data_IF_216534631666
#
_entry.id   IF_216534631666
#
_cell.length_a   1.000
_cell.length_b   1.000
_cell.length_c   1.000
_cell.angle_alpha   90.00
_cell.angle_beta   90.00
_cell.angle_gamma   90.00
#
_symmetry.space_group_name_H-M   'P 1'
#
loop_
_entity.id
_entity.type
_entity.pdbx_description
1 polymer ?
#
# COMPACT_ATOMS: atom_id res chain seq x y z
N UNK A 1 0.44 -5.24 1.23
CA UNK A 1 0.21 -6.48 1.68
C UNK A 1 -0.87 -7.06 0.59
N UNK A 2 -0.94 -8.84 0.41
CA UNK A 2 -1.82 -9.32 -0.61
C UNK A 2 -2.70 -10.01 0.33
N UNK A 3 -4.05 -9.77 -0.25
CA UNK A 3 -5.37 -9.52 0.31
C UNK A 3 -5.52 -10.34 1.33
N UNK A 4 -6.06 -10.05 2.53
CA UNK A 4 -6.98 -10.38 3.78
C UNK A 4 -8.32 -9.74 2.79
N UNK A 5 -9.35 -10.61 2.81
CA UNK A 5 -10.81 -10.15 2.70
C UNK A 5 -11.17 -9.34 2.95
N UNK A 6 -11.66 -7.98 2.92
CA UNK A 6 -12.23 -6.90 3.93
C UNK A 6 -12.44 -7.81 5.11
N UNK A 7 -12.29 -7.48 6.57
CA UNK A 7 -13.00 -7.64 7.39
C UNK A 7 -14.75 -7.65 7.54
N UNK A 8 -15.01 -6.36 6.67
CA UNK A 8 -16.71 -6.58 7.15
C UNK A 8 -17.43 -7.30 5.51
N UNK A 9 -16.18 -8.40 5.02
CA UNK A 9 -17.01 -9.30 4.15
C UNK A 9 -17.13 -10.62 4.81
N UNK A 10 -16.10 -10.35 5.84
CA UNK A 10 -15.96 -12.17 6.43
C UNK A 10 -17.44 -11.44 8.04
N UNK A 11 -17.23 -10.59 8.14
CA UNK A 11 -17.87 -9.89 9.93
C UNK A 11 -18.72 -8.52 9.74
N UNK A 12 -19.74 -8.62 8.99
CA UNK A 12 -20.62 -7.33 8.53
C UNK A 12 -20.28 -6.27 10.21
N UNK A 13 -20.55 -7.01 11.14
CA UNK A 13 -20.77 -6.09 12.49
C UNK A 13 -19.29 -5.42 12.84
N UNK A 14 -18.46 -6.14 12.68
CA UNK A 14 -16.65 -5.43 13.05
C UNK A 14 -16.68 -4.49 11.84
N UNK A 15 -17.18 -4.69 10.24
CA UNK A 15 -16.75 -3.85 9.04
C UNK A 15 -18.00 -2.34 9.55
N UNK A 16 -18.86 -2.46 10.02
CA UNK A 16 -19.80 -0.85 10.35
C UNK A 16 -19.03 -0.41 11.47
N UNK A 17 -18.39 -1.55 12.74
CA UNK A 17 -17.71 -0.77 13.63
C UNK A 17 -16.50 -0.49 13.10
N UNK A 18 -15.74 -1.12 12.32
CA UNK A 18 -14.35 -0.04 12.19
C UNK A 18 -14.85 1.34 11.49
N UNK A 19 -15.65 1.24 10.52
CA UNK A 19 -16.29 2.41 9.43
C UNK A 19 -16.75 3.21 11.25
N UNK A 20 -17.50 3.36 12.02
CA UNK A 20 -17.85 4.36 12.84
C UNK A 20 -16.58 4.71 13.79
N UNK A 21 -16.03 4.21 14.04
CA UNK A 21 -14.46 4.14 14.55
C UNK A 21 -13.48 5.18 13.55
N UNK A 22 -13.63 4.82 12.38
CA UNK A 22 -13.08 5.60 11.01
C UNK A 22 -13.50 6.88 11.31
N UNK A 23 -14.88 6.89 10.81
CA UNK A 23 -15.58 8.20 10.59
C UNK A 23 -15.30 9.22 11.90
N UNK A 24 -15.58 8.90 13.06
CA UNK A 24 -15.40 9.60 14.58
C UNK A 24 -13.43 10.23 14.14
N UNK A 25 -12.71 9.63 14.21
CA UNK A 25 -11.55 9.67 14.10
C UNK A 25 -11.16 10.45 13.21
N UNK A 26 -11.41 10.42 11.97
CA UNK A 26 -11.38 11.40 11.00
C UNK A 26 -12.01 13.00 10.43
N UNK A 27 -13.34 12.94 11.69
CA UNK A 27 -14.03 14.23 11.45
C UNK A 27 -12.73 15.38 11.83
N UNK A 28 -13.14 16.31 11.19
CA UNK A 28 -12.17 17.22 11.02
C UNK A 28 -10.51 17.34 10.75
N UNK A 29 -9.90 15.68 10.52
CA UNK A 29 -8.81 15.95 9.93
C UNK A 29 -8.28 15.98 9.18
N UNK A 30 -6.92 17.31 9.04
CA UNK A 30 -6.66 17.42 7.51
C UNK A 30 -5.39 16.76 7.39
N UNK A 31 -4.98 15.51 6.06
CA UNK A 31 -3.83 15.14 6.25
C UNK A 31 -2.45 15.96 6.02
N UNK A 32 -2.03 15.94 6.20
CA UNK A 32 -0.51 16.63 5.83
C UNK A 32 -0.27 16.99 4.54
N UNK A 33 -0.39 17.88 3.60
CA UNK A 33 0.47 17.93 2.51
C UNK A 33 1.97 17.23 2.17
N UNK A 34 2.06 16.25 2.08
CA UNK A 34 3.98 15.45 2.98
C UNK A 34 3.77 14.41 1.62
N UNK A 35 5.13 14.08 1.79
CA UNK A 35 5.33 12.62 0.50
C UNK A 35 4.89 11.52 0.74
N UNK A 36 4.69 11.26 -0.85
CA UNK A 36 3.52 9.41 -0.90
C UNK A 36 2.34 10.18 -1.79
N UNK A 37 1.39 11.40 -1.55
CA UNK A 37 0.09 11.73 -1.70
C UNK A 37 -0.21 11.58 -3.45
N UNK A 38 1.26 12.06 -3.93
CA UNK A 38 1.34 12.01 -5.55
C UNK A 38 1.34 10.39 -6.22
N UNK A 39 1.93 9.67 -5.13
CA UNK A 39 2.39 7.77 -5.84
C UNK A 39 1.10 7.46 -5.33
N UNK A 40 0.42 7.81 -4.45
CA UNK A 40 -1.12 7.69 -3.49
C UNK A 40 -2.28 8.17 -4.52
N UNK A 41 -2.07 9.36 -5.36
CA UNK A 41 -2.95 9.70 -6.95
C UNK A 41 -2.92 9.36 -7.73
N UNK A 42 -1.92 8.86 -8.04
CA UNK A 42 -1.47 7.93 -9.39
C UNK A 42 -2.22 6.46 -9.53
N UNK A 43 -1.96 5.67 -8.06
CA UNK A 43 -2.38 4.64 -7.94
C UNK A 43 -4.14 4.51 -7.87
N UNK A 44 -4.76 5.46 -7.08
CA UNK A 44 -6.01 5.54 -7.14
C UNK A 44 -6.51 6.24 -8.48
N UNK A 45 -5.91 6.64 -9.01
CA UNK A 45 -6.22 7.00 -10.68
C UNK A 45 -5.93 5.42 -11.38
N UNK A 46 -4.91 4.38 -11.43
CA UNK A 46 -5.05 3.42 -12.09
C UNK A 46 -6.07 2.44 -11.53
N UNK A 47 -6.26 2.68 -10.14
CA UNK A 47 -7.42 1.90 -9.56
C UNK A 47 -8.65 1.96 -9.95
N UNK A 48 -9.21 3.05 -10.31
CA UNK A 48 -10.46 4.13 -11.06
C UNK A 48 -10.67 3.10 -12.22
N UNK A 49 -9.49 3.21 -13.02
CA UNK A 49 -9.28 2.33 -14.26
C UNK A 49 -9.80 1.49 -14.63
N UNK A 50 -9.23 0.35 -13.33
CA UNK A 50 -9.23 -1.27 -13.17
C UNK A 50 -11.22 -1.50 -12.80
N UNK A 51 -11.91 -0.47 -11.85
CA UNK A 51 -12.97 -0.35 -11.77
C UNK A 51 -13.76 -0.09 -13.30
N UNK A 52 -13.72 0.70 -14.14
CA UNK A 52 -13.94 1.17 -14.99
C UNK A 52 -14.38 -0.17 -15.93
N UNK A 53 -12.99 -0.94 -16.15
CA UNK A 53 -13.06 -2.62 -16.83
C UNK A 53 -13.89 -3.23 -15.82
N UNK A 54 -14.36 -3.81 -14.99
CA UNK A 54 -14.63 -4.34 -13.98
C UNK A 54 -16.25 -3.98 -13.99
N UNK A 55 -16.52 -2.49 -14.98
CA UNK A 55 -18.10 -2.33 -15.04
C UNK A 55 -18.84 -3.73 -15.88
N UNK A 56 -19.97 -3.91 -15.68
CA UNK A 56 -20.77 -4.49 -16.73
C UNK A 56 -21.12 -4.05 -17.37
N UNK A 57 -21.12 -4.57 -18.76
CA UNK A 57 -21.17 -3.77 -19.94
C UNK A 57 -22.07 -2.28 -20.24
N UNK A 58 -23.65 -2.78 -19.78
CA UNK A 58 -24.37 -1.54 -20.06
C UNK A 58 -23.63 -0.40 -19.05
N UNK A 59 -23.35 -0.56 -18.01
CA UNK A 59 -22.66 0.21 -16.85
C UNK A 59 -21.43 0.87 -17.57
N UNK A 60 -20.62 0.46 -18.62
CA UNK A 60 -19.62 0.56 -19.69
C UNK A 60 -20.28 1.60 -20.24
N UNK A 61 -21.05 1.25 -21.05
CA UNK A 61 -21.82 2.19 -22.18
C UNK A 61 -22.60 3.12 -21.57
N UNK A 62 -23.06 3.42 -20.51
CA UNK A 62 -23.51 4.87 -19.92
C UNK A 62 -21.97 5.49 -19.32
N UNK A 63 -20.92 5.06 -18.66
CA UNK A 63 -19.82 5.86 -18.52
C UNK A 63 -19.15 6.21 -19.68
N UNK A 64 -19.31 5.31 -20.63
CA UNK A 64 -18.68 6.30 -21.80
C UNK A 64 -19.52 7.41 -22.45
N UNK A 65 -20.92 6.94 -22.58
CA UNK A 65 -21.94 8.45 -23.16
C UNK A 65 -21.88 9.56 -21.98
N UNK A 66 -21.51 9.64 -20.68
CA UNK A 66 -21.35 10.57 -20.07
C UNK A 66 -19.96 11.12 -20.24
N UNK A 67 -19.10 10.45 -20.54
CA UNK A 67 -17.63 11.12 -20.90
C UNK A 67 -17.51 11.43 -22.16
N UNK A 68 -17.75 10.48 -22.84
CA UNK A 68 -17.81 11.36 -24.30
C UNK A 68 -19.10 10.78 -25.09
N UNK A 69 -20.06 12.08 -24.90
CA UNK A 69 -21.11 12.18 -25.11
C UNK A 69 -21.64 11.87 -27.09
N UNK A 70 -20.20 12.74 -27.93
CA UNK A 70 -20.14 12.63 -29.13
C UNK A 70 -19.94 11.21 -29.66
N UNK A 71 -19.52 10.25 -28.63
CA UNK A 71 -19.18 8.72 -29.20
C UNK A 71 -20.49 7.74 -29.77
N UNK A 72 -20.18 7.40 -30.75
CA UNK A 72 -21.25 7.03 -31.75
C UNK A 72 -21.18 5.18 -31.40
N UNK A 73 -21.86 4.54 -31.85
CA UNK A 73 -22.08 2.84 -31.47
C UNK A 73 -20.79 2.07 -31.51
N UNK A 74 -19.94 2.26 -32.81
CA UNK A 74 -19.14 1.90 -33.31
C UNK A 74 -17.50 2.26 -32.48
N UNK A 75 -17.81 3.26 -32.18
CA UNK A 75 -16.54 4.20 -30.95
C UNK A 75 -16.64 3.52 -29.75
N UNK A 76 -18.14 3.34 -29.24
CA UNK A 76 -18.45 2.47 -27.88
C UNK A 76 -18.09 1.43 -27.63
N UNK A 77 -18.36 0.59 -28.83
CA UNK A 77 -18.00 -1.06 -29.01
C UNK A 77 -16.73 -1.04 -28.97
N UNK A 78 -15.68 -0.21 -29.25
CA UNK A 78 -14.01 -0.46 -29.57
C UNK A 78 -13.60 -0.08 -28.22
N UNK A 79 -14.39 0.95 -27.34
CA UNK A 79 -14.19 1.44 -26.16
C UNK A 79 -14.29 0.22 -24.92
N UNK A 80 -15.22 -0.53 -25.39
CA UNK A 80 -15.57 -2.15 -24.58
C UNK A 80 -14.50 -2.82 -24.98
N UNK A 81 -14.23 -3.25 -26.20
CA UNK A 81 -13.36 -3.91 -26.91
C UNK A 81 -11.89 -3.87 -25.84
N UNK A 82 -11.30 -2.39 -25.93
CA UNK A 82 -10.22 -1.99 -24.96
C UNK A 82 -9.86 -2.01 -23.58
N UNK A 83 -10.91 -1.59 -23.10
CA UNK A 83 -11.24 -2.66 -21.65
C UNK A 83 -11.47 -3.63 -21.46
N UNK A 84 -12.06 -4.43 -22.28
CA UNK A 84 -11.56 -5.87 -21.96
C UNK A 84 -10.23 -7.02 -22.43
N UNK A 85 -9.89 -5.93 -23.40
CA UNK A 85 -8.16 -6.24 -23.19
C UNK A 85 -7.11 -5.91 -22.01
N UNK A 86 -7.81 -4.43 -21.50
CA UNK A 86 -6.83 -4.01 -20.83
C UNK A 86 -6.56 -4.97 -19.62
N UNK A 87 -8.13 -5.06 -19.23
CA UNK A 87 -8.60 -5.99 -17.62
C UNK A 87 -7.58 -7.37 -17.85
N UNK A 88 -7.54 -7.80 -18.99
CA UNK A 88 -6.48 -8.79 -19.44
C UNK A 88 -5.53 -8.89 -18.87
N UNK A 89 -4.72 -8.35 -19.71
CA UNK A 89 -3.23 -7.60 -19.48
C UNK A 89 -3.39 -6.92 -18.05
N UNK A 90 -3.79 -6.63 -16.91
CA UNK A 90 -3.09 -6.22 -15.94
C UNK A 90 -3.54 -6.98 -15.13
N UNK A 91 -1.86 -6.97 -14.44
CA UNK A 91 -2.77 -8.64 -13.13
C UNK A 91 -3.46 -8.32 -11.88
N UNK A 92 -3.53 -7.12 -11.77
CA UNK A 92 -4.27 -6.89 -10.34
C UNK A 92 -5.84 -6.03 -10.92
N UNK A 93 -6.45 -6.77 -11.89
CA UNK A 93 -7.59 -6.30 -12.56
C UNK A 93 -8.70 -7.70 -12.04
N UNK A 94 -9.64 -7.81 -11.44
CA UNK A 94 -9.85 -8.77 -11.09
C UNK A 94 -11.11 -9.17 -12.54
N UNK A 95 -10.59 -10.25 -12.95
CA UNK A 95 -11.77 -10.46 -13.96
C UNK A 95 -13.21 -10.75 -13.98
N UNK A 96 -13.87 -11.17 -12.61
CA UNK A 96 -14.76 -11.17 -12.37
C UNK A 96 -16.14 -9.30 -12.46
N UNK A 97 -17.27 -9.84 -12.90
CA UNK A 97 -17.40 -8.48 -12.88
C UNK A 97 -18.34 -7.86 -11.79
N UNK A 98 -18.04 -6.49 -11.37
CA UNK A 98 -18.01 -5.69 -10.38
C UNK A 98 -20.29 -5.99 -9.76
N UNK A 99 -20.78 -6.48 -9.07
CA UNK A 99 -21.92 -6.86 -8.32
C UNK A 99 -22.57 -5.48 -8.74
N UNK A 100 -23.85 -5.02 -9.50
CA UNK A 100 -24.85 -3.70 -9.33
C UNK A 100 -25.57 -3.23 -8.32
N UNK A 101 -25.20 -2.25 -8.11
CA UNK A 101 -26.00 -1.30 -7.09
C UNK A 101 -25.51 -0.90 -6.07
N UNK A 102 -25.86 -0.08 -5.26
CA UNK A 102 -25.45 0.96 -3.62
C UNK A 102 -24.55 0.58 -3.23
N UNK A 103 -24.82 -1.06 -2.33
CA UNK A 103 -24.35 -1.71 -1.68
C UNK A 103 -23.04 -2.46 -1.90
N UNK A 104 -22.79 -3.34 -3.35
CA UNK A 104 -21.98 -4.41 -4.14
C UNK A 104 -21.07 -3.74 -4.29
N UNK A 105 -21.19 -2.34 -5.16
CA UNK A 105 -20.01 -1.96 -6.18
C UNK A 105 -19.27 -0.85 -5.25
N UNK A 106 -19.23 -0.53 -4.35
CA UNK A 106 -18.93 0.18 -3.81
C UNK A 106 -17.62 -0.43 -2.47
N UNK A 107 -17.90 -1.14 -2.15
CA UNK A 107 -16.65 -1.84 -1.29
C UNK A 107 -15.96 -2.73 -2.18
N UNK A 108 -15.94 -3.24 -3.46
CA UNK A 108 -14.87 -3.84 -3.68
C UNK A 108 -13.80 -2.91 -4.86
N UNK A 109 -13.78 -1.95 -4.41
CA UNK A 109 -13.37 -0.84 -5.80
C UNK A 109 -12.45 -0.27 -5.11
N UNK A 110 -12.21 -0.20 -3.44
CA UNK A 110 -11.05 0.54 -2.53
C UNK A 110 -10.76 -0.31 -1.79
N UNK A 111 -9.85 -0.96 -1.45
CA UNK A 111 -9.70 -1.72 -0.62
C UNK A 111 -8.48 -1.55 0.42
N UNK A 112 -8.87 -0.36 1.04
CA UNK A 112 -7.78 0.81 1.78
C UNK A 112 -8.11 -0.11 3.24
N UNK A 113 -7.31 -0.87 3.53
CA UNK A 113 -6.97 -0.70 4.94
C UNK A 113 -7.19 0.34 6.03
N UNK A 114 -8.76 0.66 7.05
CA UNK A 114 -8.44 1.78 7.77
C UNK A 114 -7.24 1.58 9.04
N UNK A 115 -6.46 2.41 9.20
CA UNK A 115 -5.71 2.57 10.47
C UNK A 115 -6.09 1.53 11.83
N UNK A 116 -7.42 1.49 12.12
CA UNK A 116 -8.13 0.65 13.08
C UNK A 116 -8.27 -0.82 12.43
N UNK A 117 -8.02 -1.04 11.42
CA UNK A 117 -7.90 -2.70 10.63
C UNK A 117 -6.97 -3.22 10.80
N UNK A 118 -5.80 -2.28 10.24
CA UNK A 118 -4.40 -2.96 10.66
C UNK A 118 -3.72 -3.14 11.52
N UNK A 119 -4.22 -1.54 12.47
CA UNK A 119 -4.05 -2.14 14.36
C UNK A 119 -4.47 -3.73 14.72
N UNK A 120 -5.86 -3.90 14.58
CA UNK A 120 -6.66 -4.62 14.50
C UNK A 120 -5.41 -6.19 14.33
N UNK A 121 -5.10 -6.35 12.93
CA UNK A 121 -4.77 -7.56 12.53
C UNK A 121 -3.56 -7.57 13.02
N UNK A 122 -2.55 -6.20 13.32
CA UNK A 122 -0.81 -6.35 12.96
C UNK A 122 -1.33 -6.70 15.12
N UNK A 123 -1.66 -6.53 15.68
CA UNK A 123 -2.31 -6.82 17.42
C UNK A 123 -2.57 -8.12 17.60
N UNK A 124 -3.64 -8.80 16.19
CA UNK A 124 -3.93 -10.23 16.21
C UNK A 124 -3.04 -10.68 15.59
N UNK A 125 -2.26 -10.68 14.83
CA UNK A 125 -1.00 -12.10 14.19
C UNK A 125 0.60 -11.25 15.08
N UNK A 126 0.46 -10.14 15.55
CA UNK A 126 1.75 -10.11 16.10
C UNK A 126 2.89 -9.64 14.71
N UNK A 127 1.96 -8.87 13.82
CA UNK A 127 2.70 -8.21 12.58
C UNK A 127 3.24 -6.78 13.04
N UNK A 128 4.04 -6.43 12.53
CA UNK A 128 4.17 -4.79 12.99
C UNK A 128 3.67 -4.11 11.76
N UNK A 129 3.69 -2.56 11.44
CA UNK A 129 2.75 -1.79 10.41
C UNK A 129 4.15 -1.53 9.99
N UNK A 130 3.67 -1.19 8.73
CA UNK A 130 4.32 -0.50 7.89
C UNK A 130 3.29 0.32 6.95
N UNK A 131 4.40 2.05 6.43
CA UNK A 131 2.99 2.38 5.99
C UNK A 131 4.55 3.22 5.16
N UNK A 132 3.79 3.73 4.15
CA UNK A 132 4.09 4.55 2.85
C UNK A 132 3.87 6.17 2.38
N UNK A 133 3.44 6.48 3.42
CA UNK A 133 2.45 8.08 3.17
C UNK A 133 2.81 8.66 4.49
N UNK A 134 3.02 10.02 4.22
CA UNK A 134 3.12 10.49 5.40
C UNK A 134 2.06 10.91 6.39
N UNK A 135 1.21 11.19 5.61
CA UNK A 135 -0.14 11.24 6.21
C UNK A 135 -0.80 9.67 6.69
N UNK A 136 -0.45 8.73 6.43
CA UNK A 136 -0.44 7.16 7.62
C UNK A 136 0.37 7.17 8.72
N UNK A 137 1.61 7.69 8.48
CA UNK A 137 2.54 7.75 9.45
C UNK A 137 2.03 8.60 10.51
N UNK A 138 1.71 10.20 10.40
CA UNK A 138 1.70 10.97 11.19
C UNK A 138 0.06 10.60 12.08
N UNK A 139 -0.29 10.12 11.78
CA UNK A 139 -2.24 8.86 12.03
C UNK A 139 -1.67 8.37 13.01
N UNK A 140 -0.58 7.00 12.55
CA UNK A 140 -0.07 6.66 13.06
C UNK A 140 0.81 6.91 14.97
N UNK A 141 1.36 8.16 14.87
CA UNK A 141 2.57 8.15 16.29
C UNK A 141 1.32 9.06 16.62
N UNK A 142 0.22 9.51 16.53
CA UNK A 142 -0.83 9.85 17.30
C UNK A 142 -1.30 8.92 17.96
N UNK A 143 -1.03 7.91 17.76
CA UNK A 143 -1.00 6.23 18.82
C UNK A 143 -0.01 5.45 19.43
N UNK A 144 1.18 6.36 19.20
CA UNK A 144 1.81 5.69 19.90
C UNK A 144 1.76 6.28 21.76
N UNK A 145 1.84 4.81 22.35
CA UNK A 145 1.72 5.11 23.76
C UNK A 145 2.73 5.66 24.47
N UNK A 146 2.32 6.68 24.89
CA UNK A 146 3.34 7.19 25.81
C UNK A 146 3.76 6.65 26.58
N UNK A 147 5.26 6.44 27.27
CA UNK A 147 5.98 6.14 28.31
C UNK A 147 6.99 6.73 28.53
N UNK A 148 7.88 6.03 29.73
CA UNK A 148 8.74 6.78 30.43
C UNK A 148 9.75 7.69 29.31
N UNK A 149 10.70 8.66 30.22
CA UNK A 149 11.15 9.41 29.00
C UNK A 149 12.56 8.64 28.19
N UNK A 150 12.79 7.36 28.16
CA UNK A 150 14.16 6.70 27.55
C UNK A 150 14.12 5.87 26.48
N UNK A 151 12.37 5.79 26.08
CA UNK A 151 12.43 4.25 25.10
C UNK A 151 13.08 5.08 23.70
N UNK A 152 12.79 5.85 23.15
CA UNK A 152 13.46 6.50 21.64
C UNK A 152 14.54 6.70 21.56
N UNK A 153 15.86 6.92 22.70
CA UNK A 153 17.22 7.44 22.48
C UNK A 153 17.70 5.77 22.30
N UNK A 154 17.73 4.73 22.72
CA UNK A 154 18.08 3.44 23.29
C UNK A 154 18.07 3.02 21.43
N UNK A 155 17.44 3.19 20.11
CA UNK A 155 17.00 2.95 19.21
C UNK A 155 17.66 3.98 18.11
N UNK A 156 17.89 5.12 18.33
CA UNK A 156 18.92 6.21 17.41
C UNK A 156 19.98 5.55 16.55
N UNK A 157 20.58 4.46 16.96
CA UNK A 157 21.98 3.93 16.31
C UNK A 157 21.35 3.09 15.02
N UNK A 158 20.05 2.57 14.70
CA UNK A 158 19.42 1.54 14.77
C UNK A 158 18.63 2.39 13.59
N UNK A 159 17.99 3.58 14.03
CA UNK A 159 17.21 4.60 13.48
C UNK A 159 17.97 4.89 12.29
N UNK A 160 19.34 5.97 12.56
CA UNK A 160 20.24 6.24 11.63
C UNK A 160 20.72 5.32 10.47
N UNK A 161 21.18 3.66 10.67
CA UNK A 161 21.86 3.25 10.17
C UNK A 161 20.67 2.40 9.25
N UNK A 162 19.23 2.63 9.05
CA UNK A 162 18.17 2.39 8.57
C UNK A 162 17.42 3.40 7.39
N UNK A 163 17.86 5.08 7.94
CA UNK A 163 17.68 6.02 7.25
C UNK A 163 18.57 6.17 5.99
N UNK A 164 20.07 5.70 6.61
CA UNK A 164 21.57 5.72 5.34
C UNK A 164 21.61 4.69 4.40
N UNK A 165 20.63 3.44 4.62
CA UNK A 165 20.79 2.22 3.46
C UNK A 165 19.74 2.80 2.32
N UNK A 166 19.82 2.95 1.12
CA UNK A 166 19.02 3.09 -0.03
C UNK A 166 18.64 1.29 -0.09
N UNK A 167 17.25 1.07 0.14
CA UNK A 167 16.76 -0.39 -0.02
C UNK A 167 16.00 -0.26 -2.20
N UNK A 168 16.41 -0.88 -3.08
CA UNK A 168 16.20 -0.80 -4.07
C UNK A 168 14.39 -2.04 -4.37
N UNK A 169 13.57 -0.96 -4.54
CA UNK A 169 12.21 -1.49 -4.56
C UNK A 169 11.79 -2.04 -5.45
N UNK A 170 11.63 -3.25 -6.63
CA UNK A 170 11.25 -3.61 -7.37
C UNK A 170 9.18 -3.42 -7.38
N UNK A 171 9.44 -2.61 -8.42
CA UNK A 171 8.05 -2.10 -8.87
C UNK A 171 7.17 -3.60 -9.77
N UNK A 172 8.00 -4.05 -10.57
CA UNK A 172 7.36 -4.98 -11.57
C UNK A 172 7.10 -5.87 -10.87
N UNK A 173 5.38 -6.54 -10.84
CA UNK A 173 4.45 -7.79 -9.81
C UNK A 173 5.23 -8.83 -10.58
N UNK A 174 5.48 -8.93 -12.12
CA UNK A 174 6.04 -10.24 -12.22
C UNK A 174 7.31 -10.83 -12.12
N UNK A 175 8.30 -9.49 -11.77
CA UNK A 175 9.30 -10.03 -11.55
C UNK A 175 10.00 -10.58 -10.23
N UNK A 176 8.81 -9.15 -8.71
CA UNK A 176 8.64 -9.80 -7.74
C UNK A 176 8.02 -11.09 -7.13
N UNK A 177 7.17 -11.77 -7.76
CA UNK A 177 6.39 -13.07 -8.03
C UNK A 177 7.44 -14.32 -8.51
N UNK A 178 8.12 -13.58 -9.61
CA UNK A 178 9.41 -14.66 -9.72
C UNK A 178 10.05 -14.95 -8.24
N UNK A 179 10.81 -13.75 -7.93
CA UNK A 179 11.55 -13.76 -6.75
C UNK A 179 11.54 -14.58 -5.67
N UNK A 180 10.03 -14.12 -5.06
CA UNK A 180 9.26 -14.98 -4.38
C UNK A 180 9.38 -16.36 -4.21
N UNK A 181 9.24 -17.14 -5.67
CA UNK A 181 9.02 -18.22 -5.65
C UNK A 181 10.45 -19.03 -6.16
N UNK A 182 11.21 -18.00 -6.56
CA UNK A 182 12.49 -18.81 -6.29
C UNK A 182 13.24 -18.73 -5.26
N UNK A 183 12.61 -17.85 -3.94
CA UNK A 183 13.39 -18.04 -2.72
C UNK A 183 13.93 -17.03 -2.85
N UNK A 184 15.18 -16.26 -3.83
CA UNK A 184 15.46 -15.26 -3.64
C UNK A 184 14.97 -14.24 -2.90
N UNK A 185 15.69 -13.96 -1.69
CA UNK A 185 15.12 -12.95 -0.71
C UNK A 185 16.32 -11.81 -0.47
N UNK A 186 15.86 -10.85 -0.23
CA UNK A 186 16.91 -9.48 -0.35
C UNK A 186 17.13 -9.65 1.06
N UNK A 187 18.45 -9.36 0.80
CA UNK A 187 19.75 -9.74 2.87
C UNK A 187 19.17 -9.09 3.80
N UNK A 188 18.30 -7.82 3.50
CA UNK A 188 17.65 -6.92 4.29
C UNK A 188 16.90 -7.27 5.01
N UNK A 189 15.98 -8.50 4.53
CA UNK A 189 14.72 -9.14 5.28
C UNK A 189 15.00 -9.97 6.79
N UNK A 190 16.36 -10.32 7.04
CA UNK A 190 16.59 -11.14 8.26
C UNK A 190 17.38 -10.13 8.99
N UNK A 191 17.27 -8.89 9.04
CA UNK A 191 17.92 -7.83 9.40
C UNK A 191 16.81 -7.41 10.31
N UNK A 192 15.78 -6.60 9.44
CA UNK A 192 14.08 -6.69 9.71
C UNK A 192 13.26 -7.47 10.36
N UNK A 193 13.82 -8.76 10.34
CA UNK A 193 13.10 -9.76 11.40
C UNK A 193 13.53 -9.78 12.87
N UNK A 194 14.86 -9.78 12.62
CA UNK A 194 15.90 -9.70 14.03
C UNK A 194 15.77 -8.71 14.75
N UNK A 195 15.49 -7.12 13.81
CA UNK A 195 14.93 -5.64 14.51
C UNK A 195 13.96 -6.02 15.60
N UNK A 196 12.45 -6.70 14.73
CA UNK A 196 11.17 -6.44 15.38
C UNK A 196 11.63 -7.39 16.38
N UNK A 197 12.26 -8.48 16.62
CA UNK A 197 12.35 -10.07 17.68
C UNK A 197 13.12 -8.96 18.62
N UNK A 198 14.23 -8.58 18.42
CA UNK A 198 14.48 -7.75 19.52
C UNK A 198 13.76 -6.76 20.03
N UNK A 199 13.64 -5.72 19.17
CA UNK A 199 12.35 -5.06 20.04
C UNK A 199 11.05 -5.81 20.76
N UNK A 200 10.89 -7.02 20.54
CA UNK A 200 9.59 -7.30 21.08
C UNK A 200 10.07 -8.53 22.10
N UNK A 201 11.54 -8.40 22.54
CA UNK A 201 11.70 -9.47 23.45
C UNK A 201 13.33 -8.56 24.26
N UNK A 202 12.86 -8.08 25.13
CA UNK A 202 13.96 -7.21 25.66
C UNK A 202 15.17 -7.94 26.34
N UNK A 203 14.84 -9.39 26.60
CA UNK A 203 15.27 -9.97 27.69
C UNK A 203 16.64 -10.56 26.84
N UNK A 204 16.10 -10.92 25.83
CA UNK A 204 16.79 -11.74 24.20
C UNK A 204 17.46 -10.97 23.11
N UNK A 205 17.39 -10.20 23.38
CA UNK A 205 17.38 -9.23 22.03
C UNK A 205 19.08 -8.93 21.74
N UNK A 206 19.17 -8.76 20.33
CA UNK A 206 20.66 -8.06 20.01
C UNK A 206 20.41 -6.82 20.84
N UNK A 207 21.60 -6.57 20.72
CA UNK A 207 22.03 -4.98 21.24
C UNK A 207 21.48 -3.90 19.99
N UNK A 208 21.04 -3.05 20.19
CA UNK A 208 20.82 -1.84 19.40
C UNK A 208 22.02 -1.72 18.57
N UNK A 209 22.98 -1.36 19.27
CA UNK A 209 24.15 -0.91 18.23
C UNK A 209 25.21 -2.01 17.61
N UNK A 210 24.73 -3.57 18.13
CA UNK A 210 25.03 -4.48 17.11
C UNK A 210 24.49 -4.68 16.06
N UNK A 211 22.89 -4.56 16.09
CA UNK A 211 21.77 -4.10 15.22
C UNK A 211 22.26 -3.27 13.99
N UNK A 212 22.87 -2.15 14.25
CA UNK A 212 22.97 -0.93 13.72
C UNK A 212 24.23 -0.99 12.72
N UNK A 213 25.04 -1.86 13.72
CA UNK A 213 26.11 -2.31 13.19
C UNK A 213 26.30 -3.71 11.47
N UNK A 214 25.53 -4.09 11.65
CA UNK A 214 24.87 -4.88 10.86
C UNK A 214 23.78 -4.72 9.62
N UNK A 215 23.46 -4.07 9.97
CA UNK A 215 22.14 -3.17 9.25
C UNK A 215 24.03 -1.80 7.84
N UNK A 216 24.17 -1.48 8.59
CA UNK A 216 25.55 -1.20 8.29
C UNK A 216 26.81 -1.98 7.45
N UNK A 217 26.69 -2.82 7.69
CA UNK A 217 27.71 -4.23 6.73
C UNK A 217 26.95 -4.93 5.80
N UNK A 218 25.57 -4.71 6.01
CA UNK A 218 24.75 -5.02 4.69
C UNK A 218 24.18 -4.17 3.87
N UNK A 219 24.28 -2.93 4.07
CA UNK A 219 24.15 -1.43 3.08
C UNK A 219 24.36 -1.73 1.85
N UNK A 220 26.21 -2.22 1.62
CA UNK A 220 27.03 -2.24 0.19
C UNK A 220 26.18 -3.73 -0.55
N UNK A 221 25.97 -4.18 0.61
CA UNK A 221 25.25 -5.51 -0.84
C UNK A 221 24.04 -4.91 -1.04
N UNK A 222 23.21 -4.80 -0.51
CA UNK A 222 21.75 -4.16 -1.02
C UNK A 222 21.64 -3.24 -1.98
N UNK A 223 22.59 -2.24 -1.88
CA UNK A 223 22.62 -1.11 -2.59
C UNK A 223 23.41 -2.01 -4.26
N UNK A 224 24.89 -2.35 -4.07
CA UNK A 224 24.89 -3.23 -5.37
C UNK A 224 23.83 -4.34 -5.62
N UNK A 225 22.79 -5.11 -5.10
CA UNK A 225 21.83 -5.59 -5.64
C UNK A 225 21.16 -4.78 -6.45
N UNK A 226 20.90 -3.74 -6.49
CA UNK A 226 19.72 -2.80 -7.37
C UNK A 226 20.57 -2.26 -8.55
N UNK A 227 21.68 -2.39 -8.38
CA UNK A 227 22.53 -1.66 -9.56
C UNK A 227 22.93 -2.84 -10.71
N UNK A 228 22.65 -4.14 -10.51
CA UNK A 228 23.10 -5.05 -11.66
C UNK A 228 21.42 -5.65 -12.82
N UNK A 229 20.33 -5.11 -12.14
CA UNK A 229 19.24 -5.28 -12.51
C UNK A 229 18.94 -3.83 -13.80
N UNK A 230 19.71 -4.06 -14.51
CA UNK A 230 19.38 -2.79 -15.68
C UNK A 230 18.22 -2.84 -16.35
N UNK A 231 17.21 -3.29 -16.55
CA UNK A 231 15.84 -3.78 -17.14
C UNK A 231 14.56 -3.50 -16.08
N UNK A 232 14.83 -3.28 -14.69
CA UNK A 232 13.78 -3.30 -13.78
C UNK A 232 13.78 -1.59 -13.03
N UNK A 233 12.20 -1.50 -13.55
CA UNK A 233 11.95 0.21 -12.48
C UNK A 233 12.20 0.07 -10.84
N UNK A 234 12.98 0.05 -10.58
CA UNK A 234 13.54 0.29 -8.89
C UNK A 234 13.57 1.60 -8.75
N UNK A 235 12.35 1.80 -7.08
CA UNK A 235 12.83 2.89 -6.88
C UNK A 235 13.01 2.57 -5.56
N UNK A 236 14.00 3.84 -5.42
CA UNK A 236 15.31 3.92 -4.20
C UNK A 236 14.10 4.36 -2.86
N UNK A 237 14.29 3.30 -1.64
CA UNK A 237 13.51 3.88 -0.38
C UNK A 237 14.17 3.80 0.70
N UNK A 238 13.96 4.58 1.86
CA UNK A 238 14.67 4.56 2.86
C UNK A 238 13.95 4.38 4.04
N UNK A 239 14.11 3.67 4.93
CA UNK A 239 13.20 3.11 6.80
C UNK A 239 13.45 4.27 7.45
N UNK A 240 12.44 4.66 7.96
CA UNK A 240 12.44 5.26 9.33
C UNK A 240 11.70 4.54 10.35
N UNK A 241 12.11 4.07 11.38
CA UNK A 241 11.98 3.44 12.28
C UNK A 241 11.23 4.33 13.87
N UNK A 242 10.41 3.81 14.07
CA UNK A 242 9.66 4.49 15.32
C UNK A 242 9.43 3.23 16.27
N UNK A 243 9.53 3.04 17.53
CA UNK A 243 9.86 2.26 18.71
C UNK A 243 8.73 2.99 19.93
N UNK A 244 7.77 2.79 20.02
CA UNK A 244 7.00 4.08 21.36
C UNK A 244 7.30 2.62 22.54
N UNK A 245 7.14 3.77 23.44
CA UNK A 245 7.95 2.71 24.75
C UNK A 245 6.75 1.85 25.34
N UNK A 246 5.64 1.88 24.86
CA UNK A 246 4.45 1.28 25.59
C UNK A 246 3.89 0.37 24.12
N UNK A 247 4.19 0.27 22.60
CA UNK A 247 4.10 0.09 21.59
C UNK A 247 3.07 1.32 20.72
N UNK A 248 2.15 0.54 19.89
CA UNK A 248 1.02 1.28 18.95
C UNK A 248 -0.28 0.53 19.77
N UNK A 249 -1.31 0.91 20.70
CA UNK A 249 -2.20 0.51 20.69
C UNK A 249 -3.60 1.69 20.66
N UNK A 250 -4.73 1.15 20.07
CA UNK A 250 -5.89 1.92 20.83
C UNK A 250 -6.72 1.27 21.47
N UNK A 251 -7.18 2.14 22.38
CA UNK A 251 -8.52 1.58 22.84
C UNK A 251 -9.34 1.22 22.36
N UNK A 252 -10.19 1.69 21.87
CA UNK A 252 -11.33 1.41 20.51
C UNK A 252 -10.80 -0.30 20.03
N UNK A 253 -9.91 -0.20 18.99
CA UNK A 253 -9.11 -1.63 18.69
C UNK A 253 -8.44 -2.27 19.52
N UNK A 254 -8.24 -2.38 21.15
CA UNK A 254 -8.41 -3.30 21.96
C UNK A 254 -9.85 -3.73 22.38
N UNK A 255 -10.88 -2.76 22.69
CA UNK A 255 -12.30 -3.33 22.74
C UNK A 255 -12.41 -4.08 21.49
N UNK A 256 -12.39 -3.98 20.11
CA UNK A 256 -12.62 -5.11 18.89
C UNK A 256 -12.10 -6.28 19.35
N UNK A 257 -10.68 -6.45 19.44
CA UNK A 257 -9.81 -7.31 19.77
C UNK A 257 -10.53 -8.61 20.32
N UNK A 258 -10.89 -7.59 21.82
CA UNK A 258 -11.20 -8.47 22.97
C UNK A 258 -13.74 -8.83 22.36
N UNK A 259 -13.53 -8.38 21.94
CA UNK A 259 -15.38 -8.47 21.48
C UNK A 259 -15.47 -9.70 20.14
N UNK A 260 -14.43 -9.53 19.09
CA UNK A 260 -14.18 -9.62 17.95
C UNK A 260 -13.38 -11.27 17.69
N UNK A 261 -12.11 -11.21 18.33
CA UNK A 261 -11.45 -12.48 18.28
C UNK A 261 -11.33 -12.65 19.85
N UNK A 262 -11.77 -12.61 20.47
CA UNK A 262 -11.81 -13.38 21.81
C UNK A 262 -10.51 -13.14 22.76
N UNK A 263 -9.93 -12.30 22.31
CA UNK A 263 -8.31 -11.94 23.00
C UNK A 263 -8.74 -11.56 24.22
N UNK A 264 -7.96 -12.11 25.38
CA UNK A 264 -8.38 -11.86 26.83
C UNK A 264 -7.15 -10.93 27.02
N UNK A 265 -6.14 -10.78 26.27
CA UNK A 265 -5.08 -9.86 26.74
C UNK A 265 -4.16 -9.26 25.34
N UNK A 266 -5.08 -8.09 24.64
CA UNK A 266 -4.76 -7.57 23.26
C UNK A 266 -3.21 -6.63 23.89
N UNK A 267 -1.95 -7.55 22.54
CA UNK A 267 -1.04 -6.66 22.95
C UNK A 267 -0.56 -5.63 22.13
N UNK A 268 0.08 -4.72 22.72
CA UNK A 268 0.07 -3.75 21.77
C UNK A 268 1.56 -4.11 20.61
N UNK A 269 1.71 -3.24 19.71
CA UNK A 269 2.64 -3.00 18.39
C UNK A 269 3.99 -2.35 18.92
N UNK A 270 5.53 -3.13 19.07
CA UNK A 270 5.95 -2.92 19.17
C UNK A 270 6.98 -2.11 18.93
N UNK A 271 6.73 -2.15 17.17
CA UNK A 271 7.60 -0.62 16.50
C UNK A 271 6.44 -0.49 15.37
N UNK A 272 7.03 0.35 14.10
CA UNK A 272 6.36 0.87 13.12
C UNK A 272 7.53 1.17 11.59
N UNK A 273 7.61 0.99 11.25
CA UNK A 273 8.15 1.14 9.63
C UNK A 273 7.71 2.17 8.82
N UNK A 274 8.45 3.75 8.56
CA UNK A 274 7.95 4.24 7.56
C UNK A 274 8.71 3.73 6.45
N UNK A 275 8.76 3.62 4.84
CA UNK A 275 8.62 3.99 3.85
C UNK A 275 8.74 5.37 3.18
N UNK A 276 10.62 5.67 3.21
CA UNK A 276 10.44 6.96 2.58
C UNK A 276 11.03 7.02 0.79
N UNK A 277 10.21 7.19 0.15
CA UNK A 277 10.56 7.03 -1.52
C UNK A 277 11.28 8.17 -1.65
N UNK A 278 12.52 8.29 -2.74
CA UNK A 278 12.47 9.58 -3.40
C UNK A 278 12.07 9.51 -4.44
N UNK A 279 10.89 10.78 -3.99
CA UNK A 279 10.62 10.99 -5.63
C UNK A 279 11.00 12.38 -6.56
N UNK A 280 10.99 11.38 -8.01
CA UNK A 280 11.23 11.97 -9.08
C UNK A 280 10.07 13.90 -9.08
N UNK A 281 10.99 14.74 -9.12
CA UNK A 281 10.20 16.13 -9.51
C UNK A 281 9.07 16.11 -11.10
N UNK A 282 7.71 15.46 -10.21
CA UNK A 282 6.71 15.72 -11.63
C UNK A 282 6.61 16.99 -12.19
N UNK A 283 6.94 16.55 -14.01
CA UNK A 283 6.31 17.73 -14.19
C UNK A 283 4.67 17.35 -14.25
N UNK A 284 4.08 18.27 -14.23
CA UNK A 284 2.03 17.69 -14.33
C UNK A 284 1.75 18.01 -15.59
N UNK A 285 2.23 17.25 -16.41
CA UNK A 285 1.73 16.87 -17.97
C UNK A 285 1.03 16.02 -18.09
N UNK A 286 -0.55 16.25 -18.20
CA UNK A 286 -1.86 15.89 -18.23
C UNK A 286 -1.90 14.49 -19.18
N UNK A 287 -2.40 13.22 -18.37
CA UNK A 287 -3.01 12.05 -19.85
C UNK A 287 -4.38 12.21 -19.03
N UNK A 288 -5.09 12.15 -20.02
CA UNK A 288 -6.68 11.96 -20.07
C UNK A 288 -7.34 10.22 -19.54
N UNK A 289 -8.39 10.08 -18.92
CA UNK A 289 -9.09 9.01 -18.74
C UNK A 289 -8.99 7.98 -19.47
N UNK A 290 -9.22 9.06 -20.70
CA UNK A 290 -9.84 8.29 -22.20
C UNK A 290 -8.45 8.04 -23.19
N UNK A 291 -8.38 7.07 -23.71
CA UNK A 291 -7.55 7.62 -24.90
C UNK A 291 -8.14 8.71 -26.03
N UNK A 292 -7.09 9.43 -26.19
CA UNK A 292 -7.49 10.76 -27.49
C UNK A 292 -7.59 10.11 -28.59
N UNK A 293 -9.13 9.75 -29.69
CA UNK A 293 -8.86 9.23 -30.80
C UNK A 293 -8.07 9.70 -32.20
N UNK A 294 -6.64 9.26 -31.59
CA UNK A 294 -6.29 10.09 -32.97
C UNK A 294 -6.38 8.74 -34.52
N UNK A 295 -7.56 8.76 -35.19
CA UNK A 295 -8.01 7.98 -36.02
C UNK A 295 -6.88 7.51 -36.87
N UNK A 296 -6.31 5.92 -37.06
CA UNK A 296 -5.57 5.55 -38.10
C UNK A 296 -6.05 6.49 -39.36
N UNK A 297 -4.90 7.30 -39.97
CA UNK A 297 -4.97 7.76 -40.98
C UNK A 297 -5.39 6.35 -42.37
N UNK A 298 -5.92 6.18 -43.36
CA UNK A 298 -5.71 5.56 -44.55
C UNK A 298 -4.53 5.14 -45.11
N UNK A 299 -4.37 4.04 -44.75
CA UNK A 299 -3.55 3.36 -46.25
C UNK A 299 -3.84 3.73 -47.59
N UNK A 300 -3.37 4.53 -48.17
CA UNK A 300 -3.03 4.86 -49.90
C UNK A 300 -2.54 3.82 -50.63
N UNK A 301 -3.19 2.91 -50.97
CA UNK A 301 -2.42 2.51 -51.76
C UNK A 301 -3.02 3.16 -53.15
N UNK A 302 -1.95 3.32 -53.99
CA UNK A 302 -1.85 3.82 -55.63
C UNK A 302 -0.95 2.94 -56.67
N UNK A 303 -1.06 2.44 -57.13
CA UNK A 303 -0.35 1.92 -58.31
C UNK A 303 -0.35 2.54 -59.34
N UNK A 304 0.16 3.43 -60.12
CA UNK A 304 0.45 3.20 -61.47
C UNK A 304 1.81 3.79 -61.71
#
# INVERSE_FOLDING_TARGET
MHLVPDHGEVSAPLGHHVREVLTRRTDGWKPPKGGGLYRFLKLAKQETQRVVWMLPEASQRRFIADHMPEADANATDRFIEYFKRQALADPYTLLQSLPSGKDGAQIQVFKGLSLEAALYVASLTGSIIHVDTEAHWAQLLIHAQPGGTQSQSKWGAVRQALSDITIPVELNAQQVAKRINSGDRPPIRNLLRRLVESISTPEGGADPSVLATQIRQVRRKVERTGKHNGDSTQLPVHLDLHVPPAGFARHEVQRMLVMFAGVTKPQSIPCALRLVFEEPKADMSETPLLPTNQAAGPSGTASN
#
